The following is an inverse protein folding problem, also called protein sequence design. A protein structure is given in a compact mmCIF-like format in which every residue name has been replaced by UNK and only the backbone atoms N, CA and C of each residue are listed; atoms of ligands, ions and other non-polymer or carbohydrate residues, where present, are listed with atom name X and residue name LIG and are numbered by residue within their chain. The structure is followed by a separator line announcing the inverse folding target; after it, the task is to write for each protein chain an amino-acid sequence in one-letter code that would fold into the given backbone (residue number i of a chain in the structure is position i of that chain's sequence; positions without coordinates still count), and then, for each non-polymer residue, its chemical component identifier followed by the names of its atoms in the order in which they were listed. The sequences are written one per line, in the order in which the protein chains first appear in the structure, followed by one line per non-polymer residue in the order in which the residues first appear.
data_IF_785073014785
#
_entry.id   IF_785073014785
#
_cell.length_a   1.000
_cell.length_b   1.000
_cell.length_c   1.000
_cell.angle_alpha   90.00
_cell.angle_beta   90.00
_cell.angle_gamma   90.00
#
_symmetry.space_group_name_H-M   'P 1'
#
loop_
_entity.id
_entity.type
_entity.pdbx_description
1 polymer ?
#
# COMPACT_ATOMS: atom_id res chain seq x y z
N UNK A 1 12.85 31.40 6.38
CA UNK A 1 12.27 30.86 7.44
C UNK A 1 13.07 31.01 8.86
N UNK A 2 12.65 31.63 9.75
CA UNK A 2 13.74 32.00 10.70
C UNK A 2 13.57 30.70 11.99
N UNK A 3 14.86 30.45 12.59
CA UNK A 3 14.69 29.50 13.57
C UNK A 3 13.84 29.31 14.60
N UNK A 4 13.45 30.44 14.92
CA UNK A 4 12.32 30.85 15.57
C UNK A 4 11.10 30.36 15.24
N UNK A 5 10.14 30.31 14.10
CA UNK A 5 9.18 29.86 13.84
C UNK A 5 9.67 28.01 14.16
N UNK A 6 10.35 27.21 13.54
CA UNK A 6 10.42 26.06 14.07
C UNK A 6 10.38 25.76 15.85
N UNK A 7 11.05 26.70 16.49
CA UNK A 7 11.03 25.93 17.90
C UNK A 7 9.59 26.22 18.07
N UNK A 8 8.85 27.10 17.84
CA UNK A 8 7.21 27.62 18.28
C UNK A 8 6.52 26.10 17.92
N UNK A 9 6.77 26.00 16.73
CA UNK A 9 5.77 24.52 15.76
C UNK A 9 6.26 23.61 16.89
N UNK A 10 7.41 23.18 16.62
CA UNK A 10 7.93 22.36 17.95
C UNK A 10 7.25 21.48 19.21
N UNK A 11 7.65 23.14 19.98
CA UNK A 11 7.01 23.05 21.13
C UNK A 11 5.74 22.60 21.46
N UNK A 12 4.42 23.00 20.26
CA UNK A 12 2.88 23.26 20.02
C UNK A 12 2.59 21.60 19.84
N UNK A 13 3.88 20.78 18.88
CA UNK A 13 3.29 19.65 18.92
C UNK A 13 3.75 18.46 20.08
N UNK A 14 4.73 18.70 20.80
CA UNK A 14 5.13 18.45 22.41
C UNK A 14 4.23 18.44 23.05
N UNK A 15 3.19 19.90 23.27
CA UNK A 15 2.25 19.86 24.52
C UNK A 15 1.05 19.03 23.87
N UNK A 16 0.65 19.28 22.19
CA UNK A 16 -0.38 18.17 21.88
C UNK A 16 -0.72 17.04 22.05
N UNK A 17 1.01 16.31 22.09
CA UNK A 17 1.15 15.15 22.56
C UNK A 17 1.07 14.49 23.81
N UNK A 18 1.79 15.48 24.66
CA UNK A 18 1.67 15.39 26.30
C UNK A 18 0.33 15.39 26.43
N UNK A 19 -1.09 16.56 26.05
CA UNK A 19 -2.33 16.06 26.35
C UNK A 19 -3.23 14.80 25.84
N UNK A 20 -2.67 14.30 24.62
CA UNK A 20 -3.36 13.03 23.79
C UNK A 20 -2.85 12.09 25.11
N UNK A 21 -1.58 12.23 25.57
CA UNK A 21 -1.05 10.72 26.26
C UNK A 21 -1.87 10.80 27.46
N UNK A 22 -2.42 11.87 28.11
CA UNK A 22 -2.97 11.87 29.39
C UNK A 22 -4.85 11.42 29.12
N UNK A 23 -5.01 11.07 27.83
CA UNK A 23 -6.16 10.27 27.16
C UNK A 23 -6.41 8.89 27.62
N UNK A 24 -7.77 8.75 28.15
CA UNK A 24 -8.17 6.93 28.16
C UNK A 24 -7.37 6.61 26.61
N UNK A 25 -7.30 5.07 26.82
CA UNK A 25 -6.46 4.81 25.52
C UNK A 25 -8.01 4.43 24.17
N UNK A 26 -8.71 4.19 24.84
CA UNK A 26 -10.12 3.91 23.98
C UNK A 26 -10.08 5.54 22.95
N UNK A 27 -10.02 6.54 23.79
CA UNK A 27 -10.17 7.91 22.91
C UNK A 27 -9.10 7.97 22.62
N UNK A 28 -7.59 7.85 22.81
CA UNK A 28 -6.13 7.76 21.88
C UNK A 28 -6.68 7.31 20.94
N UNK A 29 -7.45 5.89 20.27
CA UNK A 29 -7.58 5.00 19.26
C UNK A 29 -8.04 5.38 18.31
N UNK A 30 -9.36 6.46 18.73
CA UNK A 30 -10.31 7.15 18.10
C UNK A 30 -9.61 8.05 17.58
N UNK A 31 -8.85 9.12 18.29
CA UNK A 31 -8.21 10.28 17.72
C UNK A 31 -7.21 9.98 16.92
N UNK A 32 -6.54 9.36 17.12
CA UNK A 32 -5.37 8.34 15.77
C UNK A 32 -6.09 8.09 14.69
N UNK A 33 -7.19 7.40 14.38
CA UNK A 33 -7.76 6.86 13.59
C UNK A 33 -8.78 8.07 12.91
N UNK A 34 -8.93 9.17 13.32
CA UNK A 34 -9.30 10.33 12.66
C UNK A 34 -8.32 10.74 11.80
N UNK A 35 -7.26 11.36 12.81
CA UNK A 35 -5.88 11.54 12.05
C UNK A 35 -5.33 10.82 11.20
N UNK A 36 -5.26 8.91 11.24
CA UNK A 36 -4.82 8.48 9.74
C UNK A 36 -5.67 9.12 8.76
N UNK A 37 -7.29 9.00 9.30
CA UNK A 37 -8.02 8.59 8.13
C UNK A 37 -8.20 10.04 7.48
N UNK A 38 -8.21 11.68 8.05
CA UNK A 38 -7.64 12.53 7.44
C UNK A 38 -6.45 12.41 6.53
N UNK A 39 -5.13 11.90 6.73
CA UNK A 39 -3.88 11.74 6.62
C UNK A 39 -4.22 11.06 4.65
N UNK A 40 -4.38 9.88 4.87
CA UNK A 40 -4.18 8.39 3.72
C UNK A 40 -6.18 8.90 3.03
N UNK A 41 -6.91 9.88 3.42
CA UNK A 41 -8.12 9.65 2.87
C UNK A 41 -8.22 10.96 2.04
N UNK A 42 -7.80 11.62 2.77
CA UNK A 42 -8.49 13.31 2.69
C UNK A 42 -9.50 13.37 3.17
N UNK A 43 -10.50 12.98 3.89
CA UNK A 43 -11.53 12.78 4.64
C UNK A 43 -12.04 11.80 5.73
N UNK A 44 -12.67 12.42 6.44
CA UNK A 44 -13.15 11.28 7.51
C UNK A 44 -14.66 11.46 7.92
N UNK A 45 -15.84 10.47 8.14
CA UNK A 45 -16.92 10.23 8.55
C UNK A 45 -17.40 9.69 9.51
N UNK A 46 -18.06 10.67 10.48
CA UNK A 46 -18.86 10.04 11.56
C UNK A 46 -19.13 8.49 11.74
N UNK A 47 -19.74 8.48 10.59
CA UNK A 47 -20.13 6.67 10.60
C UNK A 47 -19.11 5.98 10.94
N UNK A 48 -17.85 5.86 9.98
CA UNK A 48 -16.82 5.56 9.85
C UNK A 48 -16.43 5.08 11.67
N UNK A 49 -16.17 6.01 12.28
CA UNK A 49 -15.75 6.29 13.93
C UNK A 49 -16.87 4.75 14.47
N UNK A 50 -18.47 5.11 14.10
CA UNK A 50 -19.33 3.85 15.31
C UNK A 50 -19.17 2.98 14.57
N UNK A 51 -18.76 2.57 13.09
CA UNK A 51 -18.87 0.97 13.04
C UNK A 51 -17.57 0.80 13.27
N UNK A 52 -16.31 1.40 13.31
CA UNK A 52 -15.21 0.97 13.39
C UNK A 52 -15.32 0.20 15.11
N UNK A 53 -15.46 1.13 15.71
CA UNK A 53 -15.09 1.35 17.26
C UNK A 53 -16.49 0.64 18.40
N UNK A 54 -17.71 0.70 17.62
CA UNK A 54 -19.08 0.15 17.93
C UNK A 54 -19.13 1.33 19.23
N UNK A 55 -19.13 2.53 18.75
CA UNK A 55 -19.92 3.36 19.83
C UNK A 55 -21.33 4.64 19.43
N UNK A 56 -21.45 5.11 20.43
CA UNK A 56 -22.89 5.92 20.08
C UNK A 56 -22.21 7.39 18.59
N UNK A 57 -23.43 7.99 17.93
CA UNK A 57 -23.17 8.58 16.98
C UNK A 57 -22.88 9.88 17.83
N UNK A 58 -23.48 10.56 19.29
CA UNK A 58 -22.99 11.11 20.39
C UNK A 58 -21.54 11.20 20.67
N UNK A 59 -20.90 10.07 20.40
CA UNK A 59 -19.64 9.81 21.39
C UNK A 59 -18.62 10.21 19.51
N UNK A 60 -18.94 9.88 18.74
CA UNK A 60 -18.46 10.19 17.60
C UNK A 60 -17.76 11.55 17.46
N UNK A 61 -19.02 12.62 17.79
CA UNK A 61 -19.06 13.75 17.26
C UNK A 61 -18.51 14.65 18.07
N UNK A 62 -18.43 13.76 20.18
CA UNK A 62 -17.37 14.26 20.89
C UNK A 62 -16.17 14.11 20.78
N UNK A 63 -15.47 13.46 19.40
CA UNK A 63 -14.11 12.84 18.90
C UNK A 63 -13.60 13.89 18.09
N UNK A 64 -14.79 14.03 17.43
CA UNK A 64 -14.80 14.63 16.26
C UNK A 64 -14.06 16.31 16.72
N UNK A 65 -14.99 16.60 17.64
CA UNK A 65 -14.60 18.30 18.54
C UNK A 65 -13.53 18.09 19.21
N UNK A 66 -12.66 16.88 19.79
CA UNK A 66 -11.49 17.04 20.73
C UNK A 66 -10.89 16.89 19.50
N UNK A 67 -10.72 16.45 18.49
CA UNK A 67 -9.48 16.16 17.03
C UNK A 67 -9.45 17.65 17.15
N UNK A 68 -10.70 18.64 16.30
CA UNK A 68 -10.25 19.97 16.23
C UNK A 68 -9.92 20.74 17.42
N UNK A 69 -10.44 20.66 18.32
CA UNK A 69 -9.33 21.23 19.22
C UNK A 69 -8.33 21.11 19.75
N UNK A 70 -8.02 19.63 19.94
CA UNK A 70 -6.15 19.22 19.36
C UNK A 70 -5.84 20.44 18.49
N UNK A 71 -5.88 20.16 17.58
CA UNK A 71 -5.52 20.53 16.24
C UNK A 71 -6.85 21.52 15.19
N UNK A 72 -6.89 22.48 15.48
CA UNK A 72 -7.74 23.35 14.42
C UNK A 72 -7.31 23.66 13.33
N UNK A 73 -6.48 23.40 12.54
CA UNK A 73 -6.11 23.62 11.39
C UNK A 73 -6.01 21.85 10.70
N UNK A 74 -6.51 21.02 11.33
CA UNK A 74 -6.68 19.96 10.56
C UNK A 74 -7.69 19.52 9.63
N UNK A 75 -9.02 20.16 10.35
CA UNK A 75 -10.24 19.48 10.01
C UNK A 75 -11.36 20.59 9.42
N UNK A 76 -11.82 20.48 8.18
CA UNK A 76 -13.02 21.75 8.03
C UNK A 76 -14.44 20.58 8.15
N UNK A 77 -15.77 20.86 8.22
CA UNK A 77 -16.94 19.93 7.88
C UNK A 77 -17.05 20.84 6.84
N UNK A 78 -17.77 19.90 5.90
CA UNK A 78 -18.50 20.45 4.62
C UNK A 78 -19.73 19.57 5.26
N UNK A 79 -20.42 20.98 5.30
CA UNK A 79 -22.24 20.96 5.28
C UNK A 79 -22.98 20.08 4.31
N UNK A 80 -22.04 19.93 3.45
CA UNK A 80 -23.54 19.63 2.06
C UNK A 80 -22.70 18.32 1.64
N UNK A 81 -21.80 17.86 2.39
CA UNK A 81 -21.40 16.30 1.92
C UNK A 81 -21.66 15.34 3.58
N UNK A 82 -21.77 16.16 4.23
CA UNK A 82 -22.12 15.92 5.47
C UNK A 82 -20.49 14.93 6.11
N UNK A 83 -19.72 15.14 6.04
CA UNK A 83 -18.48 14.66 6.51
C UNK A 83 -17.01 15.87 6.51
N UNK A 84 -15.86 15.47 7.13
CA UNK A 84 -14.88 16.25 7.54
C UNK A 84 -13.86 16.08 6.51
N UNK A 85 -13.61 17.29 6.02
CA UNK A 85 -12.46 17.19 5.14
C UNK A 85 -11.01 17.41 5.42
N UNK A 86 -9.93 17.34 5.49
CA UNK A 86 -8.24 17.44 5.77
C UNK A 86 -8.15 18.92 5.38
N UNK A 87 -7.97 19.64 6.73
CA UNK A 87 -7.69 21.51 6.06
C UNK A 87 -6.83 21.51 5.29
N UNK A 88 -6.69 22.82 5.18
CA UNK A 88 -4.99 23.34 4.47
C UNK A 88 -3.82 23.29 5.12
N UNK A 89 -4.00 23.91 6.34
CA UNK A 89 -2.39 23.50 7.67
C UNK A 89 -2.82 22.50 8.09
N UNK A 90 -3.01 20.84 7.14
CA UNK A 90 -2.73 19.74 7.84
C UNK A 90 -1.46 19.25 8.77
N UNK A 91 -1.36 18.99 9.66
CA UNK A 91 -0.24 18.93 10.60
C UNK A 91 -0.63 17.19 11.23
N UNK A 92 -0.11 16.00 10.93
CA UNK A 92 -0.30 15.05 11.73
C UNK A 92 0.04 14.76 12.85
N UNK A 93 -1.10 14.54 13.96
CA UNK A 93 -0.71 14.25 15.29
C UNK A 93 0.10 13.20 16.03
N UNK A 94 0.57 12.17 14.89
CA UNK A 94 0.62 11.34 15.27
C UNK A 94 1.93 11.03 14.25
N UNK A 95 3.18 9.97 14.64
CA UNK A 95 4.43 9.62 13.99
C UNK A 95 4.13 8.27 13.45
N UNK A 96 3.65 8.10 11.94
CA UNK A 96 3.20 7.26 11.68
C UNK A 96 4.29 6.07 10.83
N UNK A 97 4.62 5.57 11.38
CA UNK A 97 5.84 4.11 10.73
C UNK A 97 5.45 3.55 9.29
N UNK A 98 5.94 3.75 8.16
CA UNK A 98 5.39 3.33 6.76
C UNK A 98 5.11 2.23 6.65
N UNK A 99 5.90 1.34 7.01
CA UNK A 99 5.83 0.03 6.68
C UNK A 99 4.55 -0.68 7.76
N UNK A 100 4.09 -0.05 8.97
CA UNK A 100 2.98 -0.62 9.39
C UNK A 100 1.70 0.23 9.02
N UNK A 101 1.67 1.25 8.57
CA UNK A 101 0.76 2.31 7.38
C UNK A 101 0.47 1.31 6.22
N UNK A 102 1.60 0.87 5.77
CA UNK A 102 0.88 0.02 4.53
C UNK A 102 0.74 -1.03 4.76
N UNK A 103 0.64 -1.75 5.63
CA UNK A 103 0.37 -3.30 6.59
C UNK A 103 -1.34 -2.88 6.57
N UNK A 104 -1.61 -1.87 7.66
CA UNK A 104 -2.40 -1.22 7.84
C UNK A 104 -3.79 -0.96 6.83
N UNK A 105 -3.20 -0.20 5.50
CA UNK A 105 -4.30 0.10 4.44
C UNK A 105 -4.15 -1.61 3.47
N UNK A 106 -3.27 -2.31 3.76
CA UNK A 106 -3.18 -3.72 3.42
C UNK A 106 -4.49 -4.87 3.71
N UNK A 107 -4.39 -4.78 4.68
CA UNK A 107 -4.96 -5.91 5.87
C UNK A 107 -5.98 -5.37 6.60
N UNK A 108 -6.06 -4.07 6.62
CA UNK A 108 -7.33 -3.19 7.60
C UNK A 108 -6.07 -3.05 8.80
N UNK A 109 -6.90 -2.22 9.48
CA UNK A 109 -6.92 -1.81 10.85
C UNK A 109 -6.65 -2.89 11.65
N UNK A 110 -5.37 -3.86 11.67
CA UNK A 110 -5.18 -3.74 13.32
C UNK A 110 -4.48 -2.93 14.24
N UNK A 111 -4.54 -3.51 15.79
CA UNK A 111 -3.97 -2.94 16.63
C UNK A 111 -2.38 -2.15 16.89
N UNK A 112 -2.33 -0.97 16.56
CA UNK A 112 -1.37 -0.39 17.00
C UNK A 112 -0.44 0.14 15.54
N UNK A 113 -1.50 1.24 15.33
CA UNK A 113 -1.26 2.58 14.62
C UNK A 113 0.10 3.07 15.01
N UNK A 114 0.08 3.60 16.33
CA UNK A 114 1.28 4.43 16.96
C UNK A 114 2.10 4.19 18.14
N UNK A 115 3.01 3.77 17.55
CA UNK A 115 4.68 3.36 18.53
C UNK A 115 5.11 2.39 17.58
N UNK A 116 6.36 2.99 18.28
CA UNK A 116 7.91 1.81 18.26
C UNK A 116 7.18 0.50 19.13
N UNK A 117 6.62 -0.79 18.44
CA UNK A 117 6.33 -1.67 19.28
C UNK A 117 7.99 -2.57 19.48
N UNK A 118 8.39 -2.86 20.44
CA UNK A 118 9.91 -3.87 20.78
C UNK A 118 8.91 -4.92 21.08
N UNK A 119 9.93 -5.70 20.16
CA UNK A 119 9.33 -7.21 20.30
C UNK A 119 9.57 -7.81 21.24
N UNK A 120 8.75 -9.02 21.47
CA UNK A 120 8.41 -9.42 23.24
C UNK A 120 9.26 -10.43 23.53
N UNK A 121 10.33 -11.20 21.88
CA UNK A 121 11.30 -11.96 22.06
C UNK A 121 12.24 -11.39 21.18
N UNK A 122 13.41 -12.13 21.15
CA UNK A 122 14.89 -11.97 20.53
C UNK A 122 14.20 -12.50 19.13
N UNK A 123 13.94 -11.87 18.03
CA UNK A 123 13.93 -11.44 16.35
C UNK A 123 14.52 -11.05 15.49
N UNK A 124 15.10 -11.42 14.80
CA UNK A 124 15.73 -11.04 13.59
C UNK A 124 14.95 -11.09 12.08
N UNK A 125 14.90 -10.14 11.46
CA UNK A 125 14.27 -10.12 10.29
C UNK A 125 15.38 -9.56 9.19
N UNK A 126 15.72 -9.82 7.74
CA UNK A 126 16.43 -9.14 7.20
C UNK A 126 16.43 -7.97 6.77
N UNK A 127 16.89 -6.99 6.33
CA UNK A 127 16.70 -5.81 6.14
C UNK A 127 16.03 -5.45 4.86
N UNK A 128 14.73 -4.42 5.08
CA UNK A 128 14.20 -3.71 4.17
C UNK A 128 14.62 -2.77 3.33
N UNK A 129 14.50 -2.72 1.66
CA UNK A 129 14.61 -2.19 0.88
C UNK A 129 14.09 -0.68 1.38
N UNK A 130 14.64 0.31 0.98
CA UNK A 130 13.99 2.02 1.81
C UNK A 130 12.99 2.16 1.46
N UNK A 131 12.31 2.47 2.50
CA UNK A 131 10.71 3.11 2.43
C UNK A 131 10.01 4.28 1.69
N UNK A 132 9.09 3.93 1.06
CA UNK A 132 8.31 5.36 0.34
C UNK A 132 7.93 6.58 1.83
N UNK A 133 8.40 7.33 1.09
CA UNK A 133 8.07 8.82 1.96
C UNK A 133 6.82 8.74 2.56
N UNK A 134 5.92 8.98 3.87
CA UNK A 134 4.67 9.32 3.93
C UNK A 134 3.60 9.73 3.51
N UNK A 135 4.30 11.36 3.13
CA UNK A 135 3.42 12.36 2.11
C UNK A 135 3.39 11.25 0.75
N UNK A 136 3.73 11.31 0.35
CA UNK A 136 3.70 10.29 -1.34
C UNK A 136 2.53 8.81 -0.66
N UNK A 137 2.60 8.20 0.07
CA UNK A 137 1.93 6.96 0.12
C UNK A 137 0.75 7.74 0.50
N UNK A 138 0.64 9.44 1.58
CA UNK A 138 -0.35 9.90 1.28
C UNK A 138 -1.50 10.55 0.28
N UNK A 139 -0.72 10.61 -0.67
CA UNK A 139 -1.36 11.69 -2.14
C UNK A 139 -1.41 10.45 -2.86
N UNK A 140 -1.08 8.81 -2.79
CA UNK A 140 -1.14 7.91 -3.67
C UNK A 140 -2.71 7.52 -3.27
N UNK A 141 -2.64 7.24 -2.11
CA UNK A 141 -3.49 6.70 -1.26
C UNK A 141 -5.24 7.50 -1.44
N UNK A 142 -5.04 9.00 -1.38
CA UNK A 142 -5.90 9.85 -1.65
C UNK A 142 -6.17 9.95 -2.67
N UNK A 143 -5.55 9.78 -3.48
CA UNK A 143 -6.00 9.71 -5.15
C UNK A 143 -6.61 8.49 -5.35
N UNK A 144 -6.34 7.17 -5.09
CA UNK A 144 -7.34 6.43 -4.99
C UNK A 144 -8.70 6.35 -4.61
N UNK A 145 -8.40 6.34 -3.26
CA UNK A 145 -10.04 6.96 -2.41
C UNK A 145 -11.09 7.82 -3.55
N UNK A 146 -10.06 8.68 -3.87
CA UNK A 146 -10.73 9.94 -4.76
C UNK A 146 -11.42 9.79 -5.74
N UNK A 147 -11.01 8.75 -6.23
CA UNK A 147 -10.73 8.24 -7.66
C UNK A 147 -10.40 9.22 -8.80
N UNK A 148 -9.22 10.26 -8.05
CA UNK A 148 -8.00 11.13 -9.09
C UNK A 148 -7.00 10.98 -10.08
N UNK A 149 -6.91 11.50 -10.74
CA UNK A 149 -4.92 11.29 -11.34
C UNK A 149 -4.41 12.18 -10.72
N UNK A 150 -2.96 11.46 -10.64
CA UNK A 150 -2.28 11.77 -9.79
C UNK A 150 -1.32 12.67 -10.57
N UNK A 151 -0.81 13.26 -10.81
CA UNK A 151 0.74 14.01 -11.27
C UNK A 151 1.65 13.56 -10.51
N UNK A 152 2.70 13.15 -10.86
CA UNK A 152 4.22 12.33 -10.00
C UNK A 152 5.33 13.14 -10.62
N UNK A 153 6.27 12.89 -9.77
CA UNK A 153 7.91 12.86 -10.52
C UNK A 153 8.53 11.78 -10.34
N UNK A 154 8.68 11.16 -11.20
CA UNK A 154 9.50 9.72 -11.04
C UNK A 154 10.77 9.62 -11.38
N UNK A 155 11.06 8.48 -11.12
CA UNK A 155 12.75 8.34 -11.58
C UNK A 155 12.66 6.83 -12.47
N UNK A 156 12.37 6.61 -13.61
CA UNK A 156 12.42 5.31 -14.13
C UNK A 156 14.47 4.69 -14.22
N UNK A 157 14.14 3.68 -14.55
CA UNK A 157 15.77 2.80 -14.52
C UNK A 157 15.87 3.03 -16.15
N UNK A 158 14.71 3.20 -17.31
CA UNK A 158 15.26 3.46 -18.58
C UNK A 158 15.32 4.75 -19.23
N UNK A 159 14.23 5.86 -18.51
CA UNK A 159 14.12 6.94 -18.92
C UNK A 159 14.50 8.24 -18.32
N UNK A 160 15.25 7.95 -16.88
CA UNK A 160 15.77 8.79 -16.25
C UNK A 160 14.39 9.02 -15.19
N UNK A 161 14.35 10.85 -14.72
CA UNK A 161 13.45 11.47 -14.18
C UNK A 161 12.45 11.69 -15.28
N UNK A 162 11.44 11.68 -14.82
CA UNK A 162 10.32 12.70 -15.73
C UNK A 162 9.08 12.51 -14.93
N UNK A 163 8.09 13.69 -15.24
CA UNK A 163 6.64 14.01 -14.66
C UNK A 163 5.87 13.38 -16.03
N UNK A 164 4.60 12.63 -14.71
CA UNK A 164 3.77 11.74 -15.12
C UNK A 164 2.46 11.82 -14.97
N UNK A 165 1.32 12.08 -15.19
CA UNK A 165 0.01 11.79 -15.07
C UNK A 165 -0.28 10.47 -15.10
N UNK A 166 -0.83 9.99 -13.98
CA UNK A 166 -1.38 8.54 -14.05
C UNK A 166 -2.56 8.68 -12.85
N UNK A 167 -3.26 7.64 -13.11
CA UNK A 167 -4.51 7.25 -12.67
C UNK A 167 -4.53 5.94 -12.13
N UNK A 168 -4.17 6.09 -10.72
CA UNK A 168 -4.08 4.76 -9.77
C UNK A 168 -5.34 4.60 -9.09
N UNK A 169 -5.11 3.26 -9.11
CA UNK A 169 -6.68 2.55 -8.48
C UNK A 169 -5.96 1.37 -7.51
N UNK A 170 -4.90 0.81 -7.22
CA UNK A 170 -4.54 -0.17 -6.29
C UNK A 170 -3.01 -0.17 -5.74
N UNK A 171 -2.47 -0.32 -4.31
CA UNK A 171 -1.02 -0.36 -4.07
C UNK A 171 -1.02 -1.93 -4.00
N UNK A 172 0.01 -2.53 -4.77
CA UNK A 172 0.72 -3.49 -4.81
C UNK A 172 2.23 -4.18 -4.20
N UNK A 173 2.00 -4.80 -2.73
CA UNK A 173 3.42 -5.45 -2.70
C UNK A 173 3.88 -6.78 -3.19
N UNK A 174 5.28 -6.33 -4.00
CA UNK A 174 5.49 -7.46 -4.93
C UNK A 174 6.41 -8.15 -3.56
N UNK A 175 6.46 -8.43 -2.17
CA UNK A 175 7.68 -9.09 -1.16
C UNK A 175 8.60 -8.42 -1.37
N UNK A 176 9.15 -7.23 -2.14
CA UNK A 176 10.46 -6.86 -2.05
C UNK A 176 10.19 -5.25 -1.64
N UNK A 177 9.23 -4.15 -2.09
CA UNK A 177 8.44 -3.27 -2.46
C UNK A 177 7.38 -3.09 -2.40
N UNK A 178 6.93 -2.11 -2.90
CA UNK A 178 5.61 -1.42 -2.28
C UNK A 178 5.48 -0.54 -3.93
N UNK A 179 4.33 -0.79 -4.90
CA UNK A 179 4.09 -0.07 -6.03
C UNK A 179 2.82 0.67 -6.46
N UNK A 180 1.98 1.39 -6.68
CA UNK A 180 1.00 2.12 -6.94
C UNK A 180 0.61 1.43 -8.28
N UNK A 181 -0.10 0.20 -8.72
CA UNK A 181 -0.92 0.01 -9.87
C UNK A 181 -1.96 1.59 -10.58
N UNK A 182 -1.39 1.46 -12.10
CA UNK A 182 -2.42 2.88 -12.55
C UNK A 182 -2.34 2.67 -14.00
N UNK A 183 -3.46 3.53 -14.92
CA UNK A 183 -3.08 4.33 -16.25
C UNK A 183 -2.16 4.82 -16.01
N UNK A 184 -0.91 4.70 -16.57
CA UNK A 184 -0.19 5.86 -17.26
C UNK A 184 -0.71 7.06 -18.72
N UNK A 185 -0.94 8.19 -18.55
CA UNK A 185 -1.60 9.13 -19.59
C UNK A 185 -0.19 8.92 -20.35
N UNK A 186 0.53 9.42 -20.12
CA UNK A 186 1.72 9.03 -21.53
C UNK A 186 1.96 8.02 -22.22
N UNK A 187 1.29 6.74 -22.14
CA UNK A 187 2.06 5.65 -22.97
C UNK A 187 0.75 4.87 -23.20
N UNK A 188 -0.59 5.60 -22.45
CA UNK A 188 -1.31 5.05 -22.84
C UNK A 188 -2.09 3.62 -22.49
N UNK A 189 -1.76 3.01 -21.27
CA UNK A 189 -1.73 1.90 -20.74
C UNK A 189 -1.51 1.98 -18.94
N UNK A 190 -2.09 0.87 -18.28
CA UNK A 190 -1.87 0.39 -17.17
C UNK A 190 -0.40 -0.38 -16.61
N UNK A 191 0.31 0.63 -15.59
CA UNK A 191 1.70 0.46 -15.52
C UNK A 191 1.96 -0.02 -14.24
N UNK A 192 3.05 -0.46 -13.27
CA UNK A 192 3.22 -0.52 -11.87
C UNK A 192 4.21 0.64 -12.12
N UNK A 193 4.13 1.23 -10.67
CA UNK A 193 5.05 2.64 -10.44
C UNK A 193 5.83 2.13 -8.88
N UNK A 194 6.63 2.09 -8.73
CA UNK A 194 7.82 2.01 -7.65
C UNK A 194 7.50 3.15 -6.86
N UNK A 195 6.66 2.99 -5.62
CA UNK A 195 6.71 3.77 -4.46
C UNK A 195 7.80 4.86 -4.32
N UNK A 196 8.84 4.05 -4.32
CA UNK A 196 10.49 4.57 -3.57
C UNK A 196 10.96 5.50 -4.63
N UNK A 197 10.22 5.50 -6.12
CA UNK A 197 11.20 6.24 -7.05
C UNK A 197 9.95 7.64 -7.20
N UNK A 198 9.18 7.43 -6.72
CA UNK A 198 7.97 8.81 -6.84
C UNK A 198 8.86 10.35 -6.07
N UNK A 199 9.47 11.10 -6.34
CA UNK A 199 9.66 12.44 -5.43
C UNK A 199 9.00 13.07 -5.14
N UNK A 200 7.71 13.30 -5.77
CA UNK A 200 6.82 14.28 -5.84
C UNK A 200 5.88 13.70 -6.46
N UNK A 201 4.69 13.71 -6.01
CA UNK A 201 3.47 13.56 -6.13
C UNK A 201 2.64 15.03 -5.79
N UNK A 202 1.30 15.22 -6.37
CA UNK A 202 0.20 15.94 -6.45
C UNK A 202 -0.84 15.50 -7.40
N UNK A 203 -2.44 15.54 -6.15
CA UNK A 203 -3.67 15.15 -6.49
C UNK A 203 -3.95 16.33 -7.33
N UNK A 204 -4.05 15.79 -8.65
CA UNK A 204 -5.33 16.48 -9.57
C UNK A 204 -7.15 16.98 -9.40
N UNK A 205 -7.27 17.64 -8.55
CA UNK A 205 -8.56 17.82 -7.85
C UNK A 205 -9.75 18.14 -9.12
N UNK A 206 -9.42 18.83 -9.79
CA UNK A 206 -9.79 19.05 -11.67
C UNK A 206 -10.09 17.95 -12.72
N UNK A 207 -9.28 17.14 -12.30
CA UNK A 207 -8.92 16.02 -13.35
C UNK A 207 -10.14 15.32 -13.46
N UNK A 208 -10.87 15.13 -14.84
CA UNK A 208 -11.90 14.03 -15.47
C UNK A 208 -10.87 12.57 -15.71
N UNK A 209 -11.74 11.58 -15.36
CA UNK A 209 -11.43 10.19 -15.77
C UNK A 209 -12.08 9.99 -17.04
N UNK A 210 -11.72 9.21 -17.70
CA UNK A 210 -12.25 8.99 -18.89
C UNK A 210 -12.54 7.37 -18.62
N UNK A 211 -13.37 6.67 -19.32
CA UNK A 211 -13.71 5.05 -19.20
C UNK A 211 -12.49 4.36 -19.18
N UNK A 212 -11.97 4.49 -20.11
CA UNK A 212 -10.48 3.69 -20.78
C UNK A 212 -9.30 3.83 -19.28
N UNK A 213 -9.35 4.69 -18.84
CA UNK A 213 -8.34 4.64 -17.39
C UNK A 213 -9.28 4.26 -16.27
N UNK A 214 -10.03 3.75 -15.93
CA UNK A 214 -10.68 2.86 -15.01
C UNK A 214 -10.31 1.72 -14.79
N UNK A 215 -10.37 1.09 -13.24
CA UNK A 215 -9.87 -0.05 -12.78
C UNK A 215 -10.38 -1.28 -13.64
N UNK A 216 -11.67 -1.03 -14.04
CA UNK A 216 -12.24 -1.95 -15.05
C UNK A 216 -11.90 -2.40 -16.08
N UNK A 217 -11.12 -1.56 -16.83
CA UNK A 217 -10.02 -1.38 -17.88
C UNK A 217 -8.87 -2.46 -18.14
N UNK A 218 -8.50 -2.46 -17.06
CA UNK A 218 -7.36 -2.93 -16.55
C UNK A 218 -7.46 -4.49 -16.68
N UNK A 219 -7.31 -4.94 -18.13
CA UNK A 219 -7.32 -6.32 -18.28
C UNK A 219 -6.51 -7.38 -17.78
N UNK A 220 -5.20 -6.79 -17.08
CA UNK A 220 -4.18 -7.91 -16.82
C UNK A 220 -4.65 -7.88 -14.81
N UNK A 221 -5.01 -6.59 -14.35
CA UNK A 221 -5.73 -6.79 -12.89
C UNK A 221 -6.94 -7.68 -12.85
N UNK A 222 -7.81 -7.68 -13.58
CA UNK A 222 -9.20 -8.19 -13.94
C UNK A 222 -9.19 -9.89 -14.04
N UNK A 223 -8.05 -9.94 -14.81
CA UNK A 223 -7.89 -11.38 -15.64
C UNK A 223 -7.03 -12.50 -14.53
N UNK A 224 -7.63 -13.32 -13.95
CA UNK A 224 -7.25 -14.49 -13.46
C UNK A 224 -6.39 -15.51 -13.50
N UNK A 225 -5.14 -16.18 -13.05
CA UNK A 225 -4.41 -17.12 -13.44
C UNK A 225 -4.21 -18.56 -12.22
N UNK A 226 -4.73 -19.28 -12.83
CA UNK A 226 -4.65 -20.41 -11.85
C UNK A 226 -2.77 -20.94 -11.96
N UNK A 227 -2.17 -20.94 -11.20
CA UNK A 227 -0.87 -21.31 -10.79
C UNK A 227 -1.03 -22.95 -10.04
N UNK A 228 -0.18 -24.08 -10.90
CA UNK A 228 0.14 -25.23 -10.21
C UNK A 228 1.77 -25.00 -9.83
N UNK A 229 1.90 -25.15 -8.95
CA UNK A 229 3.25 -25.04 -7.99
C UNK A 229 3.30 -26.80 -7.66
N UNK A 230 4.69 -27.40 -8.06
CA UNK A 230 4.98 -28.62 -7.87
C UNK A 230 6.47 -28.39 -7.08
N UNK A 231 7.21 -28.92 -6.02
CA UNK A 231 8.52 -29.77 -5.80
C UNK A 231 8.88 -29.28 -7.12
N UNK A 232 10.64 -28.64 -7.20
CA UNK A 232 11.37 -28.69 -8.17
C UNK A 232 11.52 -30.50 -8.43
N UNK A 233 11.48 -30.67 -9.89
CA UNK A 233 12.17 -32.22 -9.95
C UNK A 233 13.33 -32.92 -9.36
N UNK A 234 14.33 -31.99 -9.28
CA UNK A 234 15.77 -32.13 -9.21
C UNK A 234 16.28 -32.32 -7.49
N UNK A 235 15.28 -32.54 -6.76
CA UNK A 235 14.68 -32.60 -5.23
C UNK A 235 14.63 -33.83 -4.63
N UNK A 236 15.99 -33.87 -3.94
CA UNK A 236 15.91 -35.51 -3.55
C UNK A 236 14.61 -35.74 -2.65
N UNK A 237 14.64 -35.00 -2.14
CA UNK A 237 13.53 -34.90 -0.65
C UNK A 237 12.17 -33.48 -0.96
N UNK A 238 11.25 -34.10 -1.62
CA UNK A 238 9.97 -33.20 -2.04
C UNK A 238 9.31 -33.15 -1.18
N UNK A 239 9.28 -33.74 -0.30
CA UNK A 239 8.06 -33.90 0.82
C UNK A 239 8.60 -32.70 1.90
N UNK A 240 9.70 -32.03 2.25
CA UNK A 240 9.76 -30.65 2.72
C UNK A 240 9.20 -29.50 2.12
N UNK A 241 9.39 -29.68 0.97
CA UNK A 241 8.44 -28.46 -0.17
C UNK A 241 7.73 -28.44 -0.12
N UNK A 242 6.62 -30.05 0.46
CA UNK A 242 5.10 -29.76 0.25
C UNK A 242 4.78 -29.75 1.66
N UNK A 243 5.35 -30.28 2.44
CA UNK A 243 5.11 -29.41 4.28
C UNK A 243 5.38 -27.65 3.89
N UNK A 244 6.62 -27.25 3.45
CA UNK A 244 6.75 -25.45 3.82
C UNK A 244 5.66 -25.02 2.81
N UNK A 245 4.95 -25.31 1.68
CA UNK A 245 3.42 -25.02 0.94
C UNK A 245 2.96 -25.97 1.25
N UNK A 246 2.57 -26.66 2.79
CA UNK A 246 1.04 -26.89 2.82
C UNK A 246 0.31 -27.66 1.34
N UNK A 247 1.28 -28.50 0.52
CA UNK A 247 1.03 -28.84 -0.95
C UNK A 247 -0.27 -29.78 -0.48
N UNK A 248 -1.24 -30.41 -1.27
CA UNK A 248 -2.04 -31.72 -1.48
C UNK A 248 -1.81 -32.27 -2.30
N UNK A 249 -1.51 -33.85 -2.69
CA UNK A 249 -1.14 -34.52 -3.52
C UNK A 249 0.23 -33.80 -4.04
N UNK A 250 0.96 -33.37 -3.49
CA UNK A 250 2.17 -32.96 -4.50
C UNK A 250 2.15 -31.32 -5.30
N UNK A 251 0.82 -30.84 -4.84
CA UNK A 251 0.78 -29.91 -5.89
C UNK A 251 0.31 -28.42 -5.01
N UNK A 252 0.74 -27.39 -5.40
CA UNK A 252 -0.04 -26.30 -4.67
C UNK A 252 -0.69 -25.31 -5.85
N UNK A 253 -1.98 -24.89 -5.87
CA UNK A 253 -2.88 -24.67 -6.55
C UNK A 253 -3.12 -22.66 -5.67
N UNK A 254 -2.19 -21.64 -6.77
CA UNK A 254 -2.66 -20.71 -6.46
C UNK A 254 -3.01 -19.87 -7.38
N UNK A 255 -4.14 -18.74 -7.59
CA UNK A 255 -5.27 -17.95 -7.96
C UNK A 255 -4.74 -16.82 -7.58
N UNK A 256 -4.34 -15.69 -8.97
CA UNK A 256 -3.65 -14.86 -8.53
C UNK A 256 -4.12 -14.04 -9.64
N UNK A 257 -4.20 -12.97 -9.77
CA UNK A 257 -4.43 -11.77 -10.65
C UNK A 257 -3.16 -11.93 -11.88
N UNK A 258 -3.26 -11.59 -13.12
CA UNK A 258 -2.66 -11.44 -14.16
C UNK A 258 -1.50 -10.31 -14.08
N UNK A 259 -1.46 -9.33 -13.89
CA UNK A 259 -0.81 -8.11 -13.44
C UNK A 259 0.55 -8.18 -12.16
N UNK A 260 0.20 -9.33 -11.10
CA UNK A 260 1.20 -9.57 -10.34
C UNK A 260 1.50 -11.13 -9.98
N UNK A 261 1.39 -12.21 -10.93
CA UNK A 261 2.03 -13.53 -11.48
C UNK A 261 3.03 -13.12 -11.40
N UNK A 262 3.87 -12.58 -12.23
CA UNK A 262 5.65 -12.37 -12.49
C UNK A 262 5.71 -11.88 -10.63
N UNK A 263 5.18 -11.39 -9.94
CA UNK A 263 6.04 -11.45 -8.64
C UNK A 263 6.04 -12.07 -7.91
N UNK A 264 5.06 -12.50 -7.67
CA UNK A 264 4.83 -13.82 -7.33
C UNK A 264 5.62 -14.96 -7.53
N UNK A 265 6.01 -15.33 -8.98
CA UNK A 265 6.94 -16.16 -9.38
C UNK A 265 8.55 -15.91 -8.99
N UNK A 266 8.46 -14.96 -8.98
CA UNK A 266 9.87 -14.05 -8.88
C UNK A 266 10.28 -14.08 -7.39
N UNK A 267 9.16 -13.60 -6.14
CA UNK A 267 9.28 -13.53 -4.81
C UNK A 267 9.67 -15.46 -4.49
N UNK A 268 8.71 -16.39 -5.20
CA UNK A 268 9.14 -17.24 -4.48
C UNK A 268 10.09 -18.51 -4.85
N UNK A 269 10.85 -17.59 -6.08
CA UNK A 269 12.37 -18.36 -7.14
C UNK A 269 11.56 -19.72 -7.68
N UNK A 270 10.32 -19.64 -8.09
CA UNK A 270 9.71 -20.73 -8.95
C UNK A 270 10.08 -20.79 -10.35
N UNK A 271 10.51 -22.20 -10.92
CA UNK A 271 11.56 -22.24 -12.08
C UNK A 271 10.45 -22.26 -13.02
N UNK A 272 10.36 -21.41 -14.29
CA UNK A 272 9.37 -21.69 -15.07
C UNK A 272 9.37 -21.50 -16.55
N UNK A 273 10.85 -22.40 -16.29
CA UNK A 273 11.51 -22.93 -17.48
C UNK A 273 10.83 -24.09 -18.18
N UNK A 274 10.54 -24.53 -19.68
CA UNK A 274 10.20 -25.64 -19.68
C UNK A 274 11.24 -26.91 -19.56
N UNK A 275 10.47 -27.96 -18.73
CA UNK A 275 10.98 -29.04 -18.50
C UNK A 275 11.35 -28.84 -16.94
N UNK A 276 11.58 -28.02 -16.75
CA UNK A 276 12.59 -27.65 -15.00
C UNK A 276 14.03 -27.65 -15.27
N UNK A 277 14.22 -26.76 -16.31
CA UNK A 277 15.28 -26.76 -16.51
C UNK A 277 16.86 -25.36 -15.76
N UNK A 278 16.14 -24.89 -15.45
CA UNK A 278 17.13 -24.14 -14.72
C UNK A 278 18.34 -24.42 -13.13
N UNK A 279 19.16 -24.59 -14.08
CA UNK A 279 19.60 -25.22 -13.18
C UNK A 279 20.53 -23.93 -11.91
N UNK A 280 20.67 -22.70 -12.30
CA UNK A 280 20.95 -21.90 -11.33
C UNK A 280 19.98 -21.35 -10.40
N UNK A 281 20.11 -21.15 -9.21
CA UNK A 281 19.46 -19.70 -8.60
C UNK A 281 18.37 -20.62 -7.39
N UNK A 282 19.06 -21.66 -7.09
CA UNK A 282 18.53 -22.80 -6.20
C UNK A 282 16.73 -22.51 -6.00
N UNK A 283 16.01 -22.98 -7.07
CA UNK A 283 14.77 -22.66 -7.24
C UNK A 283 13.96 -24.11 -6.66
N UNK A 284 12.96 -23.96 -5.23
CA UNK A 284 12.45 -25.42 -4.74
C UNK A 284 11.60 -25.89 -5.68
N UNK A 285 10.52 -24.45 -6.38
CA UNK A 285 9.10 -25.31 -7.25
C UNK A 285 9.32 -24.88 -8.37
N UNK A 286 8.61 -25.32 -9.00
CA UNK A 286 8.33 -25.70 -10.52
C UNK A 286 6.98 -25.29 -11.03
N UNK A 287 6.74 -24.42 -11.56
CA UNK A 287 5.43 -24.32 -12.50
C UNK A 287 5.19 -25.32 -13.39
N UNK A 288 4.07 -26.28 -13.18
CA UNK A 288 3.70 -27.14 -13.92
C UNK A 288 2.55 -27.09 -15.49
N UNK A 289 1.99 -25.56 -15.09
CA UNK A 289 0.79 -25.24 -16.13
C UNK A 289 1.25 -24.28 -16.57
N UNK A 290 2.67 -24.11 -16.95
CA UNK A 290 3.37 -22.71 -17.80
C UNK A 290 2.24 -22.23 -19.00
N UNK A 291 1.47 -22.77 -19.72
CA UNK A 291 0.62 -22.01 -20.67
C UNK A 291 -0.23 -21.07 -20.32
N UNK A 292 -0.88 -21.37 -18.61
CA UNK A 292 -1.50 -20.62 -17.77
C UNK A 292 -0.84 -19.15 -17.79
N UNK A 293 0.16 -18.93 -18.24
CA UNK A 293 0.97 -17.36 -18.29
C UNK A 293 0.82 -16.70 -19.98
N UNK A 294 0.20 -16.89 -20.59
CA UNK A 294 -0.27 -16.66 -21.72
C UNK A 294 -0.83 -15.34 -22.13
N UNK A 295 0.05 -14.16 -22.50
CA UNK A 295 -0.86 -13.29 -22.51
C UNK A 295 -0.14 -12.23 -21.17
N UNK A 296 0.04 -12.88 -20.31
CA UNK A 296 0.75 -12.19 -18.64
C UNK A 296 2.16 -11.14 -19.23
N UNK A 297 1.61 -9.76 -19.48
CA UNK A 297 2.45 -8.70 -19.43
C UNK A 297 4.01 -8.90 -18.60
N UNK A 298 4.01 -9.16 -17.38
CA UNK A 298 4.97 -9.19 -16.31
C UNK A 298 5.84 -10.41 -16.48
N UNK A 299 5.50 -11.46 -17.23
CA UNK A 299 5.86 -12.67 -16.89
C UNK A 299 7.49 -13.08 -17.17
N UNK A 300 8.37 -11.50 -17.96
CA UNK A 300 9.94 -11.95 -17.84
C UNK A 300 10.31 -11.83 -16.33
N UNK A 301 9.66 -11.55 -15.59
CA UNK A 301 9.94 -11.06 -14.00
C UNK A 301 10.07 -12.57 -13.51
N UNK A 302 9.70 -14.06 -14.35
CA UNK A 302 9.68 -15.28 -13.35
C UNK A 302 10.84 -15.83 -13.90
N UNK A 303 11.26 -16.74 -13.33
CA UNK A 303 12.79 -17.30 -13.61
C UNK A 303 12.35 -18.23 -14.63
N UNK A 304 13.60 -18.48 -15.29
CA UNK A 304 13.61 -19.32 -16.37
C UNK A 304 12.73 -19.17 -17.83
N UNK A 305 12.11 -17.76 -17.51
CA UNK A 305 11.66 -17.30 -18.38
C UNK A 305 12.37 -16.60 -19.63
N UNK A 306 12.43 -17.32 -20.81
CA UNK A 306 13.32 -16.22 -21.55
C UNK A 306 12.90 -15.55 -23.08
N UNK A 307 12.99 -14.20 -23.19
CA UNK A 307 12.22 -13.42 -24.81
C UNK A 307 12.47 -14.23 -25.93
#
# INVERSE_FOLDING_TARGET
MTNDGLKQTVVAKSDRLSQIAQLPQATRDRIAHIDFTLLFKGEAVRADLVDRFSIAAAQATKDFTMYRELAPGNIEYDQKLKLHKRGEAFESLFDYDVVRTLATISQGYGDGFTGKVKPPLACEAPYHLNKPSLSIVAKVTEAIHKGKALCITYVSLSSGETTREIVPHTLVDNGLRWHVRGFDRKHGEFRDFVLTRIKAAIVLEDSTLSEAELETQDRQWNRFVELELVPHPRLEHSEAIELDYGMTEGVMKVEIRAATAGYLLRQWNVDCSTNATLKDGGAQLHLKNRATLYGVKNIMLAPGITS
#
